data_IF_338151710758
#
_entry.id   IF_338151710758
#
_cell.length_a   1.000
_cell.length_b   1.000
_cell.length_c   1.000
_cell.angle_alpha   90.00
_cell.angle_beta   90.00
_cell.angle_gamma   90.00
#
_symmetry.space_group_name_H-M   'P 1'
#
loop_
_entity.id
_entity.type
_entity.pdbx_description
1 polymer ?
#
# COMPACT_ATOMS: atom_id res chain seq x y z
N UNK A 1 -2.89 -69.85 4.54
CA UNK A 1 -1.78 -69.26 5.06
C UNK A 1 -1.50 -68.04 5.13
N UNK A 2 -1.97 -67.02 6.31
CA UNK A 2 -1.92 -65.05 6.32
C UNK A 2 -0.49 -65.26 5.92
N UNK A 3 -0.69 -63.73 5.27
CA UNK A 3 0.69 -62.65 6.10
C UNK A 3 -0.19 -61.27 5.70
N UNK A 4 -0.18 -60.37 6.30
CA UNK A 4 -0.79 -58.56 6.59
C UNK A 4 0.76 -58.13 6.40
N UNK A 5 1.01 -57.35 5.43
CA UNK A 5 2.31 -56.45 5.44
C UNK A 5 1.93 -55.42 5.31
N UNK A 6 1.92 -54.43 6.37
CA UNK A 6 1.88 -53.14 6.56
C UNK A 6 3.02 -52.01 6.20
N UNK A 7 2.04 -51.01 5.64
CA UNK A 7 2.89 -49.66 5.68
C UNK A 7 2.30 -48.27 5.27
N UNK A 8 2.61 -47.74 6.74
CA UNK A 8 3.81 -47.03 6.88
C UNK A 8 3.23 -45.90 6.69
N UNK A 9 2.64 -44.86 7.71
CA UNK A 9 1.80 -43.56 7.53
C UNK A 9 3.61 -42.89 7.50
N UNK A 10 3.40 -42.16 6.01
CA UNK A 10 4.24 -41.44 6.20
C UNK A 10 3.74 -39.98 6.42
N UNK A 11 4.32 -39.61 7.51
CA UNK A 11 4.45 -37.79 8.22
C UNK A 11 4.89 -36.90 7.39
N UNK A 12 4.19 -35.88 6.93
CA UNK A 12 5.05 -35.02 6.44
C UNK A 12 5.14 -34.35 7.54
N UNK A 13 6.36 -33.41 7.65
CA UNK A 13 6.99 -32.17 9.16
C UNK A 13 6.26 -31.16 8.59
N UNK A 14 5.46 -30.52 9.29
CA UNK A 14 4.82 -28.88 8.74
C UNK A 14 5.52 -28.15 9.33
N UNK A 15 7.35 -27.78 8.59
CA UNK A 15 8.70 -26.80 8.90
C UNK A 15 8.81 -26.86 7.71
N UNK A 16 8.13 -26.27 7.15
CA UNK A 16 8.60 -25.29 6.13
C UNK A 16 7.81 -24.18 5.42
N UNK A 17 7.25 -23.04 5.54
CA UNK A 17 6.57 -22.09 5.30
C UNK A 17 7.99 -21.47 4.72
N UNK A 18 8.12 -21.83 3.96
CA UNK A 18 8.82 -20.88 3.09
C UNK A 18 8.23 -19.51 2.53
N UNK A 19 8.76 -18.42 3.70
CA UNK A 19 8.25 -16.70 3.34
C UNK A 19 8.38 -16.93 2.17
N UNK A 20 7.67 -17.12 1.24
CA UNK A 20 7.29 -16.44 -0.27
C UNK A 20 8.19 -15.06 -0.13
N UNK A 21 8.55 -14.56 -0.98
CA UNK A 21 8.95 -13.10 -1.03
C UNK A 21 8.14 -12.37 -1.31
N UNK A 22 7.41 -11.38 -0.57
CA UNK A 22 5.97 -10.85 -1.52
C UNK A 22 6.10 -10.40 -2.88
N UNK A 23 5.95 -11.10 -3.75
CA UNK A 23 5.96 -10.71 -5.15
C UNK A 23 5.35 -9.40 -5.11
N UNK A 24 5.56 -8.63 -5.78
CA UNK A 24 4.99 -7.53 -5.69
C UNK A 24 3.87 -7.42 -7.05
N UNK A 25 2.71 -7.79 -6.25
CA UNK A 25 0.85 -8.12 -7.38
C UNK A 25 1.32 -6.89 -8.38
N UNK A 26 1.93 -7.64 -9.56
CA UNK A 26 2.04 -6.83 -10.79
C UNK A 26 0.49 -5.77 -10.87
N UNK A 27 0.70 -5.05 -10.67
CA UNK A 27 -0.84 -3.84 -10.64
C UNK A 27 -0.51 -4.11 -12.36
N UNK A 28 -1.87 -3.91 -12.56
CA UNK A 28 -1.84 -3.78 -14.45
C UNK A 28 -1.55 -1.42 -13.95
N UNK A 29 -0.58 -1.66 -14.91
CA UNK A 29 -0.31 -0.42 -15.37
C UNK A 29 -1.57 0.53 -15.69
N UNK A 30 -2.51 0.96 -14.87
CA UNK A 30 -3.49 1.21 -15.40
C UNK A 30 -2.80 3.53 -15.08
N UNK A 31 -3.40 3.81 -15.85
CA UNK A 31 -3.11 5.81 -15.77
C UNK A 31 -3.19 6.42 -14.84
N UNK A 32 -3.81 5.28 -13.85
CA UNK A 32 -4.35 6.01 -12.85
C UNK A 32 -3.08 5.82 -11.26
N UNK A 33 -2.05 4.78 -11.77
CA UNK A 33 -0.51 5.20 -10.89
C UNK A 33 -0.13 6.32 -11.34
N UNK A 34 -0.06 6.65 -12.62
CA UNK A 34 0.36 8.11 -12.91
C UNK A 34 0.00 9.45 -11.67
N UNK A 35 -0.87 9.31 -10.94
CA UNK A 35 -1.13 10.08 -9.91
C UNK A 35 -1.31 9.42 -8.29
N UNK A 36 -0.75 7.85 -8.59
CA UNK A 36 -0.80 7.17 -7.06
C UNK A 36 -2.39 6.72 -7.09
N UNK A 37 -2.95 6.98 -7.92
CA UNK A 37 -4.22 6.26 -7.67
C UNK A 37 -4.67 5.36 -8.34
N UNK A 38 -4.67 3.65 -8.06
CA UNK A 38 -4.59 2.87 -9.36
C UNK A 38 -6.05 2.58 -9.49
N UNK A 39 -6.84 2.51 -8.36
CA UNK A 39 -8.29 2.32 -8.36
C UNK A 39 -9.22 3.87 -10.04
N UNK A 40 -8.38 4.59 -10.06
CA UNK A 40 -8.70 5.67 -11.21
C UNK A 40 -8.64 5.23 -12.85
N UNK A 41 -9.84 4.58 -13.69
CA UNK A 41 -9.96 4.55 -14.54
C UNK A 41 -9.46 5.43 -15.54
N UNK A 42 -8.99 4.99 -17.01
CA UNK A 42 -8.20 6.23 -17.91
C UNK A 42 -9.50 6.85 -18.41
N UNK A 43 -10.86 6.87 -18.43
CA UNK A 43 -12.33 7.72 -18.71
C UNK A 43 -12.05 8.48 -17.87
N UNK A 44 -12.22 8.56 -16.42
CA UNK A 44 -12.32 9.29 -15.24
C UNK A 44 -11.13 10.42 -15.28
N UNK A 45 -9.97 9.87 -15.31
CA UNK A 45 -8.60 10.47 -15.76
C UNK A 45 -8.81 11.58 -17.36
N UNK A 46 -9.31 11.34 -18.14
CA UNK A 46 -9.45 12.05 -19.53
C UNK A 46 -10.67 12.78 -19.43
N UNK A 47 -11.55 12.96 -18.12
CA UNK A 47 -12.64 13.93 -17.99
C UNK A 47 -12.40 14.29 -16.73
N UNK A 48 -11.27 14.36 -16.01
CA UNK A 48 -10.55 15.24 -15.28
C UNK A 48 -9.80 16.38 -15.63
N UNK A 49 -9.20 15.82 -16.31
CA UNK A 49 -8.08 16.58 -17.42
C UNK A 49 -8.62 17.36 -18.25
N UNK A 50 -9.70 17.41 -19.02
CA UNK A 50 -10.75 17.92 -19.87
C UNK A 50 -11.45 19.08 -19.39
N UNK A 51 -11.86 18.88 -17.90
CA UNK A 51 -12.37 19.94 -16.88
C UNK A 51 -11.30 21.24 -16.43
N UNK A 52 -10.22 20.47 -16.37
CA UNK A 52 -9.22 21.43 -16.06
C UNK A 52 -8.68 22.69 -16.98
N UNK A 53 -8.35 21.54 -18.44
CA UNK A 53 -8.23 22.46 -19.54
C UNK A 53 -9.13 23.46 -19.86
N UNK A 54 -10.59 23.17 -19.71
CA UNK A 54 -12.18 24.29 -20.02
C UNK A 54 -11.48 25.07 -18.72
N UNK A 55 -11.47 25.02 -17.45
CA UNK A 55 -10.67 26.19 -16.51
C UNK A 55 -9.63 26.73 -16.46
N UNK A 56 -8.54 26.69 -17.68
CA UNK A 56 -7.74 27.22 -18.05
C UNK A 56 -8.21 27.56 -19.16
N UNK A 57 -9.29 27.85 -19.94
CA UNK A 57 -9.53 28.65 -21.07
C UNK A 57 -8.32 27.80 -22.18
N UNK A 58 -8.04 26.31 -21.83
CA UNK A 58 -7.83 25.63 -23.05
C UNK A 58 -8.67 24.37 -23.78
N UNK A 59 -8.25 24.26 -25.05
CA UNK A 59 -8.96 23.10 -25.67
C UNK A 59 -9.66 21.98 -25.08
N UNK A 60 -10.37 21.06 -24.30
CA UNK A 60 -10.39 20.16 -24.09
C UNK A 60 -10.17 18.82 -24.58
N UNK A 61 -10.51 18.94 -26.27
CA UNK A 61 -9.95 18.07 -27.69
C UNK A 61 -8.06 17.32 -26.77
N UNK A 62 -7.67 18.61 -26.36
CA UNK A 62 -6.06 18.02 -25.98
C UNK A 62 -5.33 17.01 -24.81
N UNK A 63 -6.91 16.82 -24.21
CA UNK A 63 -6.94 15.55 -23.17
C UNK A 63 -6.37 14.59 -23.43
N UNK A 64 -6.63 13.55 -24.26
CA UNK A 64 -5.80 12.61 -24.91
C UNK A 64 -4.41 12.79 -24.61
N UNK A 65 -4.13 13.73 -26.02
CA UNK A 65 -2.52 14.40 -25.84
C UNK A 65 -1.64 14.29 -24.62
N UNK A 66 -2.46 14.97 -23.64
CA UNK A 66 -2.21 15.39 -22.25
C UNK A 66 -1.49 14.47 -21.64
N UNK A 67 -2.45 12.76 -21.77
CA UNK A 67 -2.10 11.64 -20.96
C UNK A 67 -0.92 10.65 -21.21
N UNK A 68 -1.28 10.70 -23.14
CA UNK A 68 0.04 10.46 -23.15
C UNK A 68 1.11 10.93 -23.34
N UNK A 69 1.47 12.03 -23.00
CA UNK A 69 3.02 12.67 -22.76
C UNK A 69 3.00 12.12 -21.00
N UNK A 70 2.18 12.62 -20.28
CA UNK A 70 2.29 12.07 -19.19
C UNK A 70 2.54 10.32 -19.15
N UNK A 71 2.35 10.01 -19.87
CA UNK A 71 2.78 8.38 -19.79
C UNK A 71 4.27 8.42 -20.82
N UNK A 72 4.21 9.48 -21.21
CA UNK A 72 5.68 9.19 -22.32
C UNK A 72 6.73 9.89 -21.10
N UNK A 73 6.15 10.50 -19.78
CA UNK A 73 7.51 10.53 -18.16
C UNK A 73 7.49 12.07 -19.06
N UNK A 74 6.85 13.00 -19.46
CA UNK A 74 7.05 14.29 -19.74
C UNK A 74 6.79 15.32 -18.39
N UNK A 75 7.53 15.96 -18.02
CA UNK A 75 7.76 16.55 -16.85
C UNK A 75 6.56 17.68 -16.39
N UNK A 76 6.21 18.32 -17.74
CA UNK A 76 4.81 19.24 -17.70
C UNK A 76 3.48 18.89 -17.44
N UNK A 77 3.50 17.39 -18.05
CA UNK A 77 2.14 16.83 -18.57
C UNK A 77 2.39 16.09 -16.85
N UNK A 78 3.34 15.44 -16.37
CA UNK A 78 3.25 15.04 -14.70
C UNK A 78 2.48 15.75 -13.67
N UNK A 79 2.77 17.27 -13.79
CA UNK A 79 3.07 18.36 -13.10
C UNK A 79 1.82 18.84 -12.74
N UNK A 80 1.01 19.01 -14.39
CA UNK A 80 -0.75 19.01 -14.34
C UNK A 80 -1.43 17.97 -14.14
N UNK A 81 -1.26 16.25 -13.89
CA UNK A 81 -2.17 15.58 -13.32
C UNK A 81 -1.95 15.62 -12.14
N UNK A 82 -0.90 15.46 -11.11
CA UNK A 82 -0.28 16.42 -9.90
C UNK A 82 -1.31 17.01 -9.22
N UNK A 83 -1.94 17.93 -10.24
CA UNK A 83 -3.17 19.27 -9.51
C UNK A 83 -4.28 18.82 -10.12
N UNK A 84 -5.02 18.21 -10.81
CA UNK A 84 -6.41 17.83 -11.31
C UNK A 84 -6.94 17.50 -9.82
N UNK A 85 -7.99 17.85 -9.92
CA UNK A 85 -9.09 17.26 -8.86
C UNK A 85 -9.87 16.41 -9.39
N UNK A 86 -9.64 15.24 -8.42
CA UNK A 86 -10.00 14.00 -8.29
C UNK A 86 -11.33 13.37 -7.78
N UNK A 87 -12.38 12.42 -8.30
CA UNK A 87 -13.06 12.54 -7.24
C UNK A 87 -13.04 11.06 -6.26
N UNK A 88 -13.62 11.34 -5.32
CA UNK A 88 -13.11 10.76 -4.27
C UNK A 88 -12.40 9.56 -4.29
N UNK A 89 -11.44 8.84 -3.12
CA UNK A 89 -11.18 7.31 -3.62
C UNK A 89 -12.50 6.49 -3.15
N UNK A 90 -11.75 5.31 -4.04
CA UNK A 90 -12.96 4.42 -3.83
C UNK A 90 -12.37 3.17 -3.04
N UNK A 91 -10.86 3.15 -3.51
CA UNK A 91 -10.38 2.07 -2.45
C UNK A 91 -10.64 1.70 -1.07
N UNK A 92 -10.71 0.62 -0.85
CA UNK A 92 -10.65 0.39 0.83
C UNK A 92 -9.45 0.75 1.12
N UNK A 93 -9.57 1.41 2.31
CA UNK A 93 -8.16 1.78 3.43
C UNK A 93 -7.52 1.10 3.74
N UNK A 94 -6.47 0.96 3.45
CA UNK A 94 -5.37 -0.77 4.03
C UNK A 94 -5.13 -0.33 5.32
N UNK A 95 -5.46 -0.51 6.13
CA UNK A 95 -4.97 -0.36 7.46
C UNK A 95 -3.41 -1.28 7.83
N UNK A 96 -2.56 -0.57 7.76
CA UNK A 96 -1.00 -1.88 8.42
C UNK A 96 -1.35 -2.08 9.40
N UNK A 97 -1.18 -3.58 9.48
CA UNK A 97 -1.14 -4.46 10.65
C UNK A 97 -0.10 -3.85 11.63
N UNK A 98 -0.56 -3.10 12.60
CA UNK A 98 0.53 -2.50 14.11
C UNK A 98 0.91 -3.92 14.66
N UNK A 99 2.47 -4.70 14.68
CA UNK A 99 2.18 -5.75 15.85
C UNK A 99 2.31 -5.08 16.98
N UNK A 100 1.34 -5.36 17.59
CA UNK A 100 2.01 -5.14 19.00
C UNK A 100 3.09 -5.33 19.26
N UNK A 101 4.06 -4.96 19.99
CA UNK A 101 5.20 -5.53 20.68
C UNK A 101 4.93 -5.82 21.91
N UNK A 102 4.16 -7.36 22.37
CA UNK A 102 4.26 -7.54 23.93
C UNK A 102 5.78 -7.36 24.14
N UNK A 103 5.68 -5.95 24.70
CA UNK A 103 6.64 -5.44 25.83
C UNK A 103 6.84 -6.67 26.97
N UNK A 104 7.64 -7.73 27.21
CA UNK A 104 8.21 -8.77 28.42
C UNK A 104 7.66 -7.27 29.64
N UNK A 105 6.10 -7.34 30.11
CA UNK A 105 5.93 -6.63 31.23
C UNK A 105 7.59 -6.78 32.26
N UNK A 106 8.26 -5.98 32.77
CA UNK A 106 9.00 -5.87 33.70
C UNK A 106 8.01 -5.90 35.09
N UNK A 107 8.47 -7.40 35.88
CA UNK A 107 7.84 -8.15 36.49
C UNK A 107 8.30 -7.28 37.69
N UNK A 108 7.55 -6.23 38.85
CA UNK A 108 7.31 -5.45 39.29
C UNK A 108 8.31 -5.77 40.28
N UNK A 109 9.64 -5.10 39.88
CA UNK A 109 10.56 -4.72 41.03
C UNK A 109 10.20 -3.58 41.58
N UNK A 110 9.19 -3.82 42.70
CA UNK A 110 9.26 -2.91 43.71
C UNK A 110 10.88 -2.16 44.21
N UNK A 111 11.23 -1.22 43.98
CA UNK A 111 12.12 -0.54 44.28
C UNK A 111 12.31 1.16 43.98
N UNK A 112 11.80 1.47 45.10
CA UNK A 112 12.15 2.40 46.01
C UNK A 112 12.57 3.61 44.41
N UNK A 113 11.59 4.24 44.00
CA UNK A 113 12.02 5.97 43.95
C UNK A 113 11.88 7.03 44.38
N UNK A 114 11.47 6.58 46.15
CA UNK A 114 11.02 7.14 47.07
C UNK A 114 12.01 7.58 48.06
N UNK A 115 13.51 7.37 47.73
CA UNK A 115 14.94 7.57 48.29
C UNK A 115 15.18 8.77 47.78
N UNK A 116 15.18 9.63 46.40
CA UNK A 116 15.51 10.59 45.95
C UNK A 116 15.45 11.88 46.12
N UNK A 117 14.19 11.68 46.88
CA UNK A 117 13.86 13.53 47.48
C UNK A 117 14.44 13.94 48.98
N UNK A 118 14.49 13.41 49.41
CA UNK A 118 15.25 13.72 50.98
C UNK A 118 16.76 14.18 50.81
N UNK A 119 17.48 15.11 50.12
CA UNK A 119 18.47 15.87 50.25
C UNK A 119 17.73 17.32 50.84
N UNK A 120 17.88 18.17 51.66
CA UNK A 120 18.42 19.41 52.27
C UNK A 120 17.40 20.23 52.88
N UNK A 121 17.16 20.60 54.07
CA UNK A 121 17.35 21.56 54.56
C UNK A 121 16.38 21.98 55.56
#
# INVERSE_FOLDING_TARGET
MTVFATLAEKTVPLDRVVSSPRQPVRTPRTSGMLVGRPDLSDEALLAAIAERLVFEGRDPSHAPGVLKAAIAGKPLALAMLRKLVLPAPQSALVMPIQSILRERSPERSASSWSKLVSFGR
#
